data_IF_160700881187
#
_entry.id   IF_160700881187
#
_cell.length_a   1.000
_cell.length_b   1.000
_cell.length_c   1.000
_cell.angle_alpha   90.00
_cell.angle_beta   90.00
_cell.angle_gamma   90.00
#
_symmetry.space_group_name_H-M   'P 1'
#
loop_
_entity.id
_entity.type
_entity.pdbx_description
1 polymer ?
#
# COMPACT_ATOMS: atom_id res chain seq x y z
N UNK A 1 -27.96 44.19 18.24
CA UNK A 1 -27.02 43.17 17.66
C UNK A 1 -28.80 42.71 17.18
N UNK A 2 -28.19 41.90 15.64
CA UNK A 2 -28.91 41.24 14.68
C UNK A 2 -29.22 40.01 14.88
N UNK A 3 -30.49 39.42 15.09
CA UNK A 3 -31.08 38.03 14.73
C UNK A 3 -30.29 37.19 13.44
N UNK A 4 -30.05 35.95 13.77
CA UNK A 4 -30.11 34.78 12.48
C UNK A 4 -29.41 33.77 13.05
N UNK A 5 -31.02 33.13 12.94
CA UNK A 5 -31.60 31.72 13.06
C UNK A 5 -30.22 30.44 12.57
N UNK A 6 -30.32 29.22 13.05
CA UNK A 6 -30.30 27.71 12.69
C UNK A 6 -29.47 27.79 11.63
N UNK A 7 -28.52 26.40 11.73
CA UNK A 7 -28.96 25.35 10.97
C UNK A 7 -28.08 23.96 11.68
N UNK A 8 -28.58 23.03 12.71
CA UNK A 8 -28.30 21.89 12.55
C UNK A 8 -28.01 21.00 11.60
N UNK A 9 -26.27 20.79 11.27
CA UNK A 9 -25.79 19.64 10.55
C UNK A 9 -25.27 18.81 11.96
N UNK A 10 -25.55 18.26 12.55
CA UNK A 10 -24.55 17.08 13.03
C UNK A 10 -25.10 16.16 11.75
N UNK A 11 -23.56 15.94 11.33
CA UNK A 11 -23.57 14.90 10.55
C UNK A 11 -22.46 13.94 11.58
N UNK A 12 -23.94 12.89 12.14
CA UNK A 12 -23.23 11.45 12.00
C UNK A 12 -23.00 10.97 11.13
N UNK A 13 -21.50 10.87 11.09
CA UNK A 13 -20.79 9.93 10.32
C UNK A 13 -21.60 8.69 10.63
N UNK A 14 -22.32 7.68 9.76
CA UNK A 14 -22.62 5.92 9.84
C UNK A 14 -20.76 5.72 9.93
N UNK A 15 -20.00 5.59 10.93
CA UNK A 15 -19.81 4.66 10.89
C UNK A 15 -19.72 3.21 10.75
N UNK A 16 -19.53 2.85 9.11
CA UNK A 16 -19.18 2.06 8.38
C UNK A 16 -18.54 0.78 9.48
N UNK A 17 -18.91 0.10 10.07
CA UNK A 17 -18.75 -1.29 10.64
C UNK A 17 -18.21 -2.19 9.57
N UNK A 18 -17.11 -1.64 8.62
CA UNK A 18 -16.31 -2.95 7.94
C UNK A 18 -15.85 -3.50 8.79
N UNK A 19 -15.93 -5.03 8.32
CA UNK A 19 -15.14 -6.35 9.30
C UNK A 19 -13.80 -5.86 9.27
N UNK A 20 -13.29 -5.55 9.80
CA UNK A 20 -11.50 -5.19 10.27
C UNK A 20 -11.12 -6.40 9.26
N UNK A 21 -11.17 -7.63 9.49
CA UNK A 21 -9.87 -8.27 8.67
C UNK A 21 -10.66 -8.32 7.26
N UNK A 22 -11.55 -8.29 6.66
CA UNK A 22 -11.69 -7.81 5.41
C UNK A 22 -10.88 -6.81 4.78
N UNK A 23 -11.30 -5.47 5.59
CA UNK A 23 -10.34 -4.02 4.50
C UNK A 23 -8.72 -4.64 4.86
N UNK A 24 -8.10 -5.55 5.53
CA UNK A 24 -6.57 -5.72 5.88
C UNK A 24 -5.94 -6.53 4.65
N UNK A 25 -6.83 -7.27 4.17
CA UNK A 25 -6.53 -7.91 2.78
C UNK A 25 -6.91 -7.17 1.19
N UNK A 26 -7.95 -6.49 1.44
CA UNK A 26 -8.32 -5.10 0.00
C UNK A 26 -7.26 -4.60 0.44
N UNK A 27 -7.30 -3.59 1.50
CA UNK A 27 -6.73 -2.09 1.98
C UNK A 27 -5.88 -2.23 3.07
N UNK A 28 -4.49 -2.59 2.94
CA UNK A 28 -3.54 -2.93 4.07
C UNK A 28 -3.50 -1.51 4.35
N UNK A 29 -2.93 -1.66 5.85
CA UNK A 29 -3.22 -0.05 6.28
C UNK A 29 -1.77 0.66 6.05
N UNK A 30 -0.66 -0.44 6.13
CA UNK A 30 0.49 -0.27 5.51
C UNK A 30 0.79 1.02 4.16
N UNK A 31 -0.06 0.66 3.58
CA UNK A 31 -0.42 1.34 2.15
C UNK A 31 -1.49 2.68 2.30
N UNK A 32 -1.88 2.64 3.24
CA UNK A 32 -2.67 4.10 3.41
C UNK A 32 -2.54 5.10 2.80
N UNK A 33 -1.31 5.49 3.14
CA UNK A 33 -0.21 6.68 2.76
C UNK A 33 -0.23 7.24 1.35
N UNK A 34 0.14 6.27 0.59
CA UNK A 34 -0.46 6.46 -0.84
C UNK A 34 -1.10 6.62 -1.28
N UNK A 35 -2.80 6.30 -0.62
CA UNK A 35 -3.56 6.88 -0.91
C UNK A 35 -3.96 8.06 -0.81
N UNK A 36 -3.40 8.57 0.58
CA UNK A 36 -3.56 10.15 0.98
C UNK A 36 -2.85 10.89 0.14
N UNK A 37 -1.32 10.18 -0.26
CA UNK A 37 -0.45 11.25 -0.96
C UNK A 37 -0.89 11.35 -2.44
N UNK A 38 -1.59 10.58 -3.02
CA UNK A 38 -1.64 11.06 -4.68
C UNK A 38 -2.72 10.20 -5.18
N UNK A 39 -3.83 9.35 -4.23
CA UNK A 39 -5.01 9.11 -4.30
C UNK A 39 -4.87 7.84 -5.20
N UNK A 40 -4.00 6.89 -4.98
CA UNK A 40 -3.62 5.61 -5.73
C UNK A 40 -3.37 4.52 -4.88
N UNK A 41 -4.28 3.34 -5.14
CA UNK A 41 -3.93 2.23 -3.95
C UNK A 41 -2.22 1.13 -4.89
N UNK A 42 -1.82 0.75 -4.23
CA UNK A 42 -0.91 -0.14 -4.58
C UNK A 42 -1.19 -1.52 -5.43
N UNK A 43 -2.67 -2.37 -5.36
CA UNK A 43 -3.10 -2.74 -5.76
C UNK A 43 -3.00 -1.92 -7.51
N UNK A 44 -3.60 -0.72 -7.29
CA UNK A 44 -3.97 -0.60 -9.10
C UNK A 44 -2.53 -0.12 -9.82
N UNK A 45 -1.44 -0.03 -8.87
CA UNK A 45 -0.42 0.37 -9.42
C UNK A 45 0.35 -1.61 -9.91
N UNK A 46 -0.17 -1.91 -9.01
CA UNK A 46 0.31 -3.78 -8.76
C UNK A 46 0.07 -4.46 -10.79
N UNK A 47 -1.70 -3.96 -10.96
CA UNK A 47 -2.38 -4.35 -11.59
C UNK A 47 -1.76 -4.27 -13.22
N UNK A 48 -0.96 -2.83 -13.78
CA UNK A 48 -0.59 -2.40 -14.82
C UNK A 48 1.07 -2.63 -14.76
N UNK A 49 1.57 -3.95 -13.82
CA UNK A 49 3.06 -3.94 -13.67
C UNK A 49 2.89 -5.66 -14.36
N UNK A 50 4.13 -5.85 -14.53
CA UNK A 50 4.42 -7.52 -14.83
C UNK A 50 4.91 -7.91 -13.17
N UNK A 51 4.63 -10.37 -13.26
CA UNK A 51 4.66 -10.26 -11.69
C UNK A 51 6.05 -10.14 -10.93
N UNK A 52 6.88 -9.65 -11.52
CA UNK A 52 8.31 -9.39 -11.14
C UNK A 52 8.46 -8.29 -10.53
N UNK A 53 7.75 -7.25 -11.31
CA UNK A 53 7.84 -5.57 -11.47
C UNK A 53 6.71 -5.23 -10.43
N UNK A 54 5.69 -5.54 -10.36
CA UNK A 54 4.85 -5.46 -9.24
C UNK A 54 5.15 -5.95 -7.77
N UNK A 55 5.92 -6.82 -7.98
CA UNK A 55 6.19 -7.70 -6.53
C UNK A 55 7.51 -7.00 -6.16
N UNK A 56 8.30 -6.07 -6.88
CA UNK A 56 9.33 -5.37 -6.52
C UNK A 56 8.73 -4.31 -5.45
N UNK A 57 7.95 -3.29 -6.56
CA UNK A 57 7.02 -2.04 -6.11
C UNK A 57 6.71 -2.34 -4.98
N UNK A 58 5.33 -3.84 -4.54
CA UNK A 58 4.90 -4.17 -3.54
C UNK A 58 5.66 -3.64 -2.51
N UNK A 59 6.97 -4.29 -2.12
CA UNK A 59 7.78 -4.55 -1.49
C UNK A 59 8.65 -3.01 -1.10
N UNK A 60 9.08 -1.96 -2.32
CA UNK A 60 9.39 -0.39 -2.07
C UNK A 60 8.43 0.30 -1.17
N UNK A 61 7.71 0.06 -1.23
CA UNK A 61 6.55 0.38 -0.87
C UNK A 61 5.78 0.21 0.72
N UNK A 62 6.37 -0.77 0.69
CA UNK A 62 6.11 -1.36 2.27
C UNK A 62 6.54 -0.61 3.59
N UNK A 63 6.43 0.56 3.65
CA UNK A 63 7.02 1.48 4.95
C UNK A 63 6.35 0.69 5.89
N UNK A 64 7.16 0.87 7.12
CA UNK A 64 7.12 0.50 8.41
C UNK A 64 6.67 -0.67 8.93
N UNK A 65 6.19 -1.63 7.82
CA UNK A 65 5.68 -2.79 8.32
C UNK A 65 6.74 -4.20 9.18
N UNK A 66 6.44 -3.59 10.74
CA UNK A 66 7.40 -4.69 11.16
C UNK A 66 6.58 -6.08 11.65
N UNK A 67 7.00 -6.85 11.25
CA UNK A 67 6.59 -8.43 11.87
C UNK A 67 8.04 -9.14 12.84
N UNK A 68 6.93 -9.60 14.16
CA UNK A 68 8.17 -10.03 14.60
C UNK A 68 9.08 -9.53 15.54
N UNK A 69 10.54 -9.92 15.57
CA UNK A 69 11.45 -9.30 16.55
C UNK A 69 12.62 -8.32 16.14
N UNK A 70 11.85 -8.04 14.73
CA UNK A 70 12.97 -7.26 13.56
C UNK A 70 12.64 -5.88 14.37
N UNK A 71 13.94 -5.04 14.04
CA UNK A 71 13.64 -3.80 13.90
C UNK A 71 13.37 -3.14 12.42
N UNK A 72 12.90 -1.52 12.32
CA UNK A 72 12.65 -1.31 11.39
C UNK A 72 13.37 -1.52 10.26
N UNK A 73 14.90 -1.28 10.66
CA UNK A 73 15.88 -0.86 9.75
C UNK A 73 16.20 -2.54 9.16
N UNK A 74 16.34 -3.45 10.07
CA UNK A 74 16.33 -4.79 9.16
C UNK A 74 15.10 -5.10 8.31
N UNK A 75 13.98 -4.57 8.67
CA UNK A 75 13.09 -5.02 7.94
C UNK A 75 13.14 -4.50 6.32
N UNK A 76 13.50 -3.30 6.91
CA UNK A 76 13.37 -2.62 5.36
C UNK A 76 15.23 -2.90 4.78
N UNK A 77 16.09 -3.66 5.15
CA UNK A 77 16.85 -4.62 4.29
C UNK A 77 16.16 -5.27 3.73
N UNK A 78 15.09 -6.29 4.71
CA UNK A 78 14.51 -7.29 4.01
C UNK A 78 13.71 -7.31 2.69
N UNK A 79 12.98 -6.08 3.27
CA UNK A 79 12.18 -5.11 2.24
C UNK A 79 12.59 -5.04 0.78
N UNK A 80 14.11 -4.63 0.96
CA UNK A 80 15.31 -4.00 -0.58
C UNK A 80 15.51 -5.28 -0.84
N UNK A 81 16.21 -6.65 -0.07
CA UNK A 81 16.47 -7.41 -0.87
C UNK A 81 15.26 -8.40 -1.85
N UNK A 82 14.58 -8.37 -1.37
CA UNK A 82 12.93 -9.28 -1.87
C UNK A 82 13.28 -8.46 -2.94
N UNK A 83 13.06 -6.83 -3.06
CA UNK A 83 12.90 -6.12 -4.16
C UNK A 83 13.85 -6.20 -5.21
N UNK A 84 14.78 -6.18 -4.88
CA UNK A 84 16.35 -7.13 -6.05
C UNK A 84 16.08 -8.07 -6.37
N UNK A 85 15.83 -9.07 -5.29
CA UNK A 85 15.34 -10.12 -6.06
C UNK A 85 14.64 -10.52 -6.92
N UNK A 86 13.37 -9.82 -7.14
CA UNK A 86 12.32 -9.75 -8.29
C UNK A 86 12.85 -9.12 -9.53
N UNK A 87 13.56 -7.85 -9.09
CA UNK A 87 14.27 -7.54 -10.41
C UNK A 87 15.06 -7.97 -11.25
N UNK A 88 16.22 -8.88 -10.39
CA UNK A 88 17.22 -9.50 -10.95
C UNK A 88 16.24 -10.80 -11.73
N UNK A 89 15.67 -11.19 -11.16
CA UNK A 89 14.65 -12.34 -11.78
C UNK A 89 13.60 -12.10 -12.72
N UNK A 90 13.48 -10.63 -13.61
CA UNK A 90 12.63 -9.73 -14.28
C UNK A 90 13.92 -10.10 -15.64
N UNK A 91 14.86 -9.47 -14.62
CA UNK A 91 16.51 -9.18 -16.03
C UNK A 91 16.48 -10.44 -16.47
N UNK A 92 16.50 -11.62 -15.62
CA UNK A 92 17.19 -13.10 -16.37
C UNK A 92 16.08 -13.64 -17.31
N UNK A 93 14.77 -13.05 -16.99
CA UNK A 93 13.55 -14.28 -17.51
C UNK A 93 13.65 -13.52 -19.08
N UNK A 94 14.15 -11.68 -19.39
CA UNK A 94 14.25 -11.36 -20.11
C UNK A 94 15.34 -11.50 -21.13
N UNK A 95 16.63 -11.72 -20.20
CA UNK A 95 17.88 -12.30 -20.81
C UNK A 95 17.73 -13.20 -21.54
N UNK A 96 16.95 -14.50 -20.94
CA UNK A 96 16.55 -16.02 -21.38
C UNK A 96 15.47 -15.86 -22.50
N UNK A 97 14.62 -14.87 -22.17
CA UNK A 97 13.41 -15.30 -22.99
C UNK A 97 12.82 -13.65 -23.59
N UNK A 98 12.59 -14.00 -25.18
CA UNK A 98 12.81 -13.43 -26.62
C UNK A 98 12.00 -11.87 -26.42
N UNK A 99 12.04 -10.93 -27.39
CA UNK A 99 11.22 -9.50 -27.44
C UNK A 99 9.81 -10.04 -27.85
#
# INVERSE_FOLDING_TARGET
MTFGTKFDIVTKGEGKSANGKAEQVSHPSHYAWLKDLCGVEPLDICRHLDFNTGNAIKYLLRKDKVDGNKTKTEKRIEDLRKAVFYIQDEIKLLEHGTD
#
